data_IF_353560161347
#
_entry.id   IF_353560161347
#
_cell.length_a   1.000
_cell.length_b   1.000
_cell.length_c   1.000
_cell.angle_alpha   90.00
_cell.angle_beta   90.00
_cell.angle_gamma   90.00
#
_symmetry.space_group_name_H-M   'P 1'
#
loop_
_entity.id
_entity.type
_entity.pdbx_description
1 polymer ?
#
# COMPACT_ATOMS: atom_id res chain seq x y z
N UNK A 1 -15.88 -10.94 19.36
CA UNK A 1 -14.15 -11.30 19.59
C UNK A 1 -13.69 -10.32 18.27
N UNK A 2 -12.75 -9.77 18.88
CA UNK A 2 -12.14 -8.49 17.32
C UNK A 2 -10.82 -9.86 16.89
N UNK A 3 -11.35 -10.28 15.69
CA UNK A 3 -10.95 -11.00 15.00
C UNK A 3 -9.65 -10.47 14.04
N UNK A 4 -8.25 -11.25 14.80
CA UNK A 4 -7.75 -10.54 13.82
C UNK A 4 -7.16 -11.39 12.69
N UNK A 5 -6.50 -10.49 11.21
CA UNK A 5 -6.74 -10.79 10.26
C UNK A 5 -5.20 -11.20 9.94
N UNK A 6 -4.49 -12.07 9.47
CA UNK A 6 -3.16 -12.43 8.96
C UNK A 6 -2.76 -12.00 7.63
N UNK A 7 -1.91 -10.84 7.70
CA UNK A 7 -1.70 -10.59 6.66
C UNK A 7 0.12 -9.97 6.46
N UNK A 8 0.43 -11.15 5.38
CA UNK A 8 1.95 -11.65 6.07
C UNK A 8 2.25 -12.56 6.69
N UNK A 9 3.37 -11.95 7.77
CA UNK A 9 3.97 -11.90 8.79
C UNK A 9 3.27 -11.12 10.05
N UNK A 10 2.46 -10.69 10.00
CA UNK A 10 1.81 -9.09 10.54
C UNK A 10 0.30 -10.00 11.23
N UNK A 11 0.19 -9.45 12.09
CA UNK A 11 -1.60 -9.77 12.66
C UNK A 11 -2.09 -8.11 11.87
N UNK A 12 -3.41 -8.28 11.38
CA UNK A 12 -4.26 -6.76 11.41
C UNK A 12 -5.36 -6.85 11.22
N UNK A 13 -5.83 -6.06 11.93
CA UNK A 13 -7.20 -5.74 12.47
C UNK A 13 -8.02 -5.12 11.33
N UNK A 14 -9.00 -6.08 11.07
CA UNK A 14 -10.32 -5.97 9.88
C UNK A 14 -11.07 -4.07 10.59
N UNK A 15 -11.56 -4.11 11.30
CA UNK A 15 -11.98 -2.96 12.79
C UNK A 15 -11.54 -2.90 14.00
N UNK A 16 -11.33 -1.43 14.26
CA UNK A 16 -10.82 -1.32 15.40
C UNK A 16 -12.26 -1.41 16.31
N UNK A 17 -12.96 -0.69 16.09
CA UNK A 17 -14.31 -0.42 16.95
C UNK A 17 -15.74 -0.68 16.34
N UNK A 18 -16.02 -0.08 15.12
CA UNK A 18 -17.50 -0.45 14.29
C UNK A 18 -16.79 -0.25 12.46
N UNK A 19 -16.75 -0.95 11.49
CA UNK A 19 -16.92 -0.42 10.23
C UNK A 19 -17.44 0.87 9.89
N UNK A 20 -18.63 0.51 10.11
CA UNK A 20 -19.43 1.87 10.07
C UNK A 20 -18.81 3.45 9.88
N UNK A 21 -18.56 3.48 11.55
CA UNK A 21 -17.91 4.58 11.88
C UNK A 21 -17.06 4.71 11.84
N UNK A 22 -15.47 4.24 11.14
CA UNK A 22 -14.60 3.95 10.73
C UNK A 22 -14.52 4.41 9.01
N UNK A 23 -15.49 3.83 8.51
CA UNK A 23 -15.80 4.30 7.45
C UNK A 23 -16.20 6.06 7.11
N UNK A 24 -17.22 6.28 8.28
CA UNK A 24 -17.92 7.54 8.13
C UNK A 24 -16.52 8.51 8.92
N UNK A 25 -15.59 8.25 9.56
CA UNK A 25 -14.68 8.98 9.66
C UNK A 25 -13.78 9.06 8.79
N UNK A 26 -13.12 8.19 7.86
CA UNK A 26 -12.51 8.56 6.57
C UNK A 26 -13.07 9.09 5.61
N UNK A 27 -14.02 9.51 5.32
CA UNK A 27 -14.86 10.03 4.82
C UNK A 27 -15.15 11.80 4.61
N UNK A 28 -15.74 11.59 5.91
CA UNK A 28 -16.05 12.79 6.87
C UNK A 28 -14.96 13.96 7.40
N UNK A 29 -13.85 12.68 8.23
CA UNK A 29 -12.86 13.53 9.02
C UNK A 29 -11.45 12.91 8.49
N UNK A 30 -11.09 11.78 9.65
CA UNK A 30 -9.41 11.30 9.47
C UNK A 30 -9.26 10.36 9.84
N UNK A 31 -9.23 8.85 8.99
CA UNK A 31 -8.91 7.30 9.55
C UNK A 31 -7.39 7.57 9.56
N UNK A 32 -6.91 6.09 10.60
CA UNK A 32 -5.53 6.51 10.59
C UNK A 32 -5.26 4.83 10.36
N UNK A 33 -4.70 4.11 9.21
CA UNK A 33 -4.12 2.97 8.68
C UNK A 33 -2.74 2.59 9.25
N UNK A 34 -2.64 1.45 10.29
CA UNK A 34 -1.30 0.63 9.87
C UNK A 34 -1.17 0.01 9.01
N UNK A 35 -0.01 0.24 7.62
CA UNK A 35 -0.06 -0.38 6.38
C UNK A 35 1.18 -0.59 6.46
N UNK A 36 1.61 -1.11 7.40
CA UNK A 36 3.20 -1.63 7.78
C UNK A 36 3.18 -2.85 6.92
N UNK A 37 2.45 -3.92 7.28
CA UNK A 37 2.38 -4.72 6.44
C UNK A 37 2.73 -5.18 4.90
N UNK A 38 2.04 -4.16 4.05
CA UNK A 38 2.75 -3.89 2.86
C UNK A 38 4.41 -3.73 2.14
N UNK A 39 5.04 -4.58 2.16
CA UNK A 39 6.50 -4.71 1.81
C UNK A 39 6.99 -3.25 0.49
N UNK A 40 7.62 -2.95 1.02
CA UNK A 40 8.37 -1.71 -0.46
C UNK A 40 9.37 -2.24 -0.39
N UNK A 41 9.85 -2.01 -1.88
CA UNK A 41 10.97 -2.40 -2.94
C UNK A 41 11.78 -1.23 -3.40
N UNK A 42 12.97 -1.44 -3.13
CA UNK A 42 13.76 0.17 -3.37
C UNK A 42 14.65 -0.98 -4.74
N UNK A 43 14.17 -0.53 -5.84
CA UNK A 43 15.15 -0.85 -6.85
C UNK A 43 16.06 0.39 -7.53
N UNK A 44 17.53 -0.01 -7.73
CA UNK A 44 18.53 1.15 -8.01
C UNK A 44 19.37 0.42 -9.16
N UNK A 45 19.97 0.77 -9.75
CA UNK A 45 20.90 0.59 -10.70
C UNK A 45 21.20 0.90 -12.29
N UNK A 46 22.52 0.96 -13.08
CA UNK A 46 22.05 1.45 -14.88
C UNK A 46 20.90 0.43 -15.21
N UNK A 47 20.30 -0.73 -14.54
CA UNK A 47 19.45 -1.44 -15.53
C UNK A 47 18.13 -1.19 -15.13
N UNK A 48 17.61 -0.43 -13.84
CA UNK A 48 16.72 -0.33 -12.98
C UNK A 48 15.19 -0.33 -13.98
N UNK A 49 14.84 0.86 -14.83
CA UNK A 49 14.54 1.21 -15.75
C UNK A 49 13.78 -0.34 -16.64
N UNK A 50 14.71 -0.90 -17.41
CA UNK A 50 14.51 -2.03 -18.68
C UNK A 50 13.99 -3.02 -17.46
N UNK A 51 14.47 -3.73 -16.34
CA UNK A 51 13.56 -4.53 -15.00
C UNK A 51 12.27 -4.21 -14.89
N UNK A 52 12.35 -2.58 -14.57
CA UNK A 52 10.57 -2.54 -14.57
C UNK A 52 10.04 -2.54 -15.37
N UNK A 53 10.04 -2.45 -16.43
CA UNK A 53 9.28 -2.58 -17.53
C UNK A 53 9.51 -3.87 -18.27
N UNK A 54 10.13 -4.36 -17.93
CA UNK A 54 9.99 -6.13 -17.91
C UNK A 54 8.72 -6.92 -16.59
N UNK A 55 9.04 -6.12 -15.55
CA UNK A 55 8.27 -6.66 -14.35
C UNK A 55 6.68 -6.29 -14.38
N UNK A 56 6.43 -4.57 -14.85
CA UNK A 56 4.86 -4.53 -14.69
C UNK A 56 4.57 -4.17 -16.28
N UNK A 57 3.52 -3.62 -16.37
CA UNK A 57 2.58 -3.74 -17.66
C UNK A 57 2.84 -2.17 -18.29
N UNK A 58 2.73 -1.37 -16.98
CA UNK A 58 2.60 -0.02 -17.73
C UNK A 58 4.44 0.65 -17.99
N UNK A 59 4.45 1.28 -18.84
CA UNK A 59 5.62 2.02 -19.55
C UNK A 59 6.04 3.04 -18.16
N UNK A 60 7.39 2.37 -17.67
CA UNK A 60 7.96 3.40 -16.44
C UNK A 60 8.66 4.41 -17.07
N UNK A 61 8.93 3.89 -17.64
CA UNK A 61 9.82 5.80 -18.83
C UNK A 61 8.58 7.08 -18.79
N UNK A 62 7.69 6.97 -18.65
CA UNK A 62 6.88 7.82 -18.63
C UNK A 62 6.06 8.40 -17.07
N UNK A 63 6.63 8.35 -16.23
CA UNK A 63 7.01 8.65 -15.12
C UNK A 63 8.38 9.90 -14.73
N UNK A 64 8.12 11.07 -13.73
CA UNK A 64 8.38 11.88 -13.85
C UNK A 64 9.32 11.41 -12.60
N UNK A 65 10.46 12.06 -11.91
CA UNK A 65 10.52 12.09 -10.77
C UNK A 65 9.73 12.28 -9.89
N UNK A 66 9.08 11.91 -8.82
CA UNK A 66 8.71 11.98 -7.22
C UNK A 66 6.92 12.03 -7.67
N UNK A 67 6.76 11.26 -8.89
CA UNK A 67 5.40 10.83 -9.29
C UNK A 67 5.07 9.53 -9.27
N UNK A 68 3.90 9.28 -8.49
CA UNK A 68 3.77 7.37 -8.71
C UNK A 68 3.01 7.35 -10.12
N UNK A 69 2.93 6.35 -10.75
CA UNK A 69 2.48 5.53 -12.33
C UNK A 69 1.04 5.11 -12.01
#
# INVERSE_FOLDING_TARGET
>A
MKVWSRWYDYLSVPEYTCADMEYFAARNTCGVFDLTPMTKHRIKGPDALPYLNRLVTRDVAKLKPGRVG
#
